data_IF_357493768242
#
_entry.id   IF_357493768242
#
_cell.length_a   1.000
_cell.length_b   1.000
_cell.length_c   1.000
_cell.angle_alpha   90.00
_cell.angle_beta   90.00
_cell.angle_gamma   90.00
#
_symmetry.space_group_name_H-M   'P 1'
#
loop_
_entity.id
_entity.type
_entity.pdbx_description
1 polymer ?
#
# COMPACT_ATOMS: atom_id res chain seq x y z
N UNK A 1 -9.71 -21.07 -70.72
CA UNK A 1 -9.86 -20.02 -69.79
C UNK A 1 -8.64 -20.23 -69.12
N UNK A 2 -8.09 -19.20 -69.02
CA UNK A 2 -6.96 -18.67 -67.91
C UNK A 2 -6.85 -18.32 -66.26
N UNK A 3 -6.13 -18.81 -66.00
CA UNK A 3 -6.08 -18.30 -64.50
C UNK A 3 -5.29 -17.04 -64.58
N UNK A 4 -5.63 -16.08 -63.45
CA UNK A 4 -5.15 -14.67 -63.45
C UNK A 4 -4.37 -14.47 -61.87
N UNK A 5 -3.29 -14.84 -62.14
CA UNK A 5 -2.51 -14.49 -60.91
C UNK A 5 -2.76 -12.87 -60.38
N UNK A 6 -3.10 -12.49 -59.14
CA UNK A 6 -3.10 -11.33 -58.53
C UNK A 6 -1.96 -10.92 -57.87
N UNK A 7 -1.15 -9.91 -57.79
CA UNK A 7 -0.16 -9.58 -57.77
C UNK A 7 -0.07 -9.29 -56.11
N UNK A 8 1.03 -9.34 -55.24
CA UNK A 8 1.15 -9.38 -54.08
C UNK A 8 2.16 -7.79 -53.95
N UNK A 9 1.19 -7.20 -53.03
CA UNK A 9 1.97 -5.59 -52.34
C UNK A 9 3.86 -6.06 -51.64
N UNK A 10 4.47 -4.96 -51.92
CA UNK A 10 5.30 -5.20 -51.08
C UNK A 10 5.71 -4.31 -50.11
N UNK A 11 6.23 -4.93 -48.83
CA UNK A 11 6.67 -4.19 -47.81
C UNK A 11 6.79 -3.17 -47.61
N UNK A 12 6.83 -1.88 -46.92
CA UNK A 12 6.36 -0.84 -46.83
C UNK A 12 8.13 -0.71 -46.18
N UNK A 13 9.15 0.42 -47.10
CA UNK A 13 10.18 0.48 -46.78
C UNK A 13 9.86 1.46 -46.01
N UNK A 14 11.15 1.69 -44.93
CA UNK A 14 11.44 2.09 -43.86
C UNK A 14 11.96 3.12 -43.83
N UNK A 15 11.80 4.88 -44.45
CA UNK A 15 12.62 5.73 -44.57
C UNK A 15 12.91 6.62 -42.95
N UNK A 16 14.70 6.53 -43.11
CA UNK A 16 15.12 7.15 -41.65
C UNK A 16 15.72 8.41 -41.46
N UNK A 17 15.08 9.38 -41.03
CA UNK A 17 15.72 10.56 -40.69
C UNK A 17 15.57 11.39 -38.84
N UNK A 18 16.57 12.12 -38.58
CA UNK A 18 16.14 12.23 -37.27
C UNK A 18 15.28 12.25 -35.79
N UNK A 19 16.14 10.95 -35.84
CA UNK A 19 15.54 10.91 -33.87
C UNK A 19 14.48 10.76 -33.31
N UNK A 20 13.47 10.61 -34.05
CA UNK A 20 12.08 10.99 -33.47
C UNK A 20 11.30 9.35 -34.04
N UNK A 21 11.03 8.25 -33.06
CA UNK A 21 10.20 7.19 -33.38
C UNK A 21 8.83 7.37 -33.03
N UNK A 22 7.63 7.74 -33.53
CA UNK A 22 6.18 6.86 -33.20
C UNK A 22 6.58 5.55 -33.06
N UNK A 23 6.16 4.75 -32.46
CA UNK A 23 6.10 3.70 -32.60
C UNK A 23 4.86 2.83 -32.47
N UNK A 24 4.44 2.25 -33.10
CA UNK A 24 3.03 1.43 -33.39
C UNK A 24 3.12 0.31 -32.12
N UNK A 25 1.98 0.06 -31.75
CA UNK A 25 1.68 -0.68 -30.80
C UNK A 25 1.14 -1.69 -30.97
N UNK A 26 1.61 -2.95 -30.38
CA UNK A 26 0.75 -4.36 -30.81
C UNK A 26 -0.09 -4.96 -29.58
N UNK A 27 -1.70 -5.42 -30.13
CA UNK A 27 -2.07 -5.74 -29.00
C UNK A 27 -1.67 -7.12 -28.30
N UNK A 28 -0.82 -7.80 -29.02
CA UNK A 28 -0.48 -9.17 -28.64
C UNK A 28 1.20 -8.60 -27.76
N UNK A 29 0.98 -9.15 -26.67
CA UNK A 29 2.15 -8.96 -24.97
C UNK A 29 3.29 -9.55 -25.80
N UNK A 30 4.49 -9.36 -26.51
CA UNK A 30 6.09 -10.70 -26.24
C UNK A 30 6.06 -11.30 -25.25
N UNK A 31 6.48 -12.96 -24.98
CA UNK A 31 7.12 -13.05 -23.87
C UNK A 31 7.98 -12.23 -23.30
N UNK A 32 9.05 -12.12 -24.41
CA UNK A 32 10.25 -11.81 -24.28
C UNK A 32 9.89 -10.34 -23.17
N UNK A 33 9.14 -9.36 -24.08
CA UNK A 33 8.89 -7.92 -23.18
C UNK A 33 8.08 -8.30 -22.21
N UNK A 34 7.05 -9.44 -21.51
CA UNK A 34 6.92 -9.54 -20.23
C UNK A 34 8.11 -9.81 -19.31
N UNK A 35 9.28 -10.97 -19.50
CA UNK A 35 10.18 -11.06 -19.20
C UNK A 35 10.66 -9.91 -18.30
N UNK A 36 10.79 -9.24 -19.54
CA UNK A 36 12.39 -7.76 -19.24
C UNK A 36 11.10 -7.25 -18.15
N UNK A 37 10.21 -7.03 -18.28
CA UNK A 37 9.34 -6.32 -17.71
C UNK A 37 8.88 -6.64 -15.97
N UNK A 38 9.04 -8.35 -15.93
CA UNK A 38 8.94 -8.85 -14.76
C UNK A 38 10.24 -8.43 -14.13
N UNK A 39 10.80 -8.69 -14.56
CA UNK A 39 12.99 -8.41 -13.70
C UNK A 39 12.54 -6.90 -13.26
N UNK A 40 12.49 -5.98 -14.32
CA UNK A 40 12.56 -4.34 -14.23
C UNK A 40 11.49 -3.94 -12.92
N UNK A 41 10.21 -4.23 -13.05
CA UNK A 41 8.77 -3.91 -12.46
C UNK A 41 9.01 -3.91 -10.77
N UNK A 42 9.90 -4.19 -10.29
CA UNK A 42 9.85 -4.87 -8.92
C UNK A 42 11.86 -4.30 -8.27
N UNK A 43 12.59 -3.87 -9.70
CA UNK A 43 13.83 -3.72 -9.34
C UNK A 43 14.27 -2.19 -8.34
N UNK A 44 14.92 -2.04 -7.47
CA UNK A 44 15.58 -0.82 -6.74
C UNK A 44 16.28 -0.16 -7.57
N UNK A 45 16.86 -0.16 -8.39
CA UNK A 45 17.66 0.42 -8.86
C UNK A 45 17.02 1.97 -10.11
N UNK A 46 15.63 1.02 -10.33
CA UNK A 46 14.91 2.14 -10.90
C UNK A 46 14.51 3.52 -10.02
N UNK A 47 14.04 3.01 -8.52
CA UNK A 47 13.91 4.08 -7.63
C UNK A 47 12.55 4.78 -8.01
N UNK A 48 11.23 3.76 -8.60
CA UNK A 48 10.21 4.17 -8.84
C UNK A 48 9.48 4.74 -7.34
N UNK A 49 8.43 5.74 -8.01
CA UNK A 49 7.66 6.24 -6.50
C UNK A 49 6.02 6.19 -7.57
N UNK A 50 4.99 6.19 -6.67
CA UNK A 50 3.65 6.82 -6.58
C UNK A 50 3.70 7.60 -7.80
N UNK A 51 2.69 8.28 -8.94
CA UNK A 51 2.12 9.52 -9.20
C UNK A 51 0.62 9.59 -9.54
N UNK A 52 0.06 10.50 -9.85
CA UNK A 52 -1.49 10.59 -10.08
C UNK A 52 -1.53 10.78 -11.51
N UNK A 53 -1.63 10.22 -12.48
CA UNK A 53 -2.10 9.95 -13.87
C UNK A 53 -3.41 10.70 -13.92
N UNK A 54 -3.23 11.88 -14.92
CA UNK A 54 -4.14 12.69 -15.30
C UNK A 54 -4.96 12.65 -13.90
N UNK A 55 -4.29 13.49 -12.90
CA UNK A 55 -4.97 14.03 -11.80
C UNK A 55 -6.06 12.48 -10.87
N UNK A 56 -6.26 11.87 -10.95
CA UNK A 56 -7.06 10.75 -10.55
C UNK A 56 -6.42 8.88 -10.50
N UNK A 57 -5.89 8.28 -11.34
CA UNK A 57 -5.09 7.06 -11.23
C UNK A 57 -4.07 7.28 -10.64
N UNK A 58 -3.62 6.27 -9.85
CA UNK A 58 -2.34 6.09 -9.40
C UNK A 58 -1.36 4.79 -9.83
N UNK A 59 -0.22 5.41 -10.28
CA UNK A 59 0.74 4.31 -11.34
C UNK A 59 2.32 4.75 -10.91
N UNK A 60 3.19 3.86 -11.03
CA UNK A 60 4.15 4.06 -10.58
C UNK A 60 5.09 4.15 -11.87
N UNK A 61 5.76 5.18 -11.68
CA UNK A 61 6.85 5.93 -12.90
C UNK A 61 8.25 5.82 -12.23
N UNK A 62 9.53 6.00 -13.41
CA UNK A 62 10.93 6.17 -13.25
C UNK A 62 11.20 7.11 -13.85
N UNK A 63 12.79 7.23 -14.10
CA UNK A 63 13.38 8.14 -15.23
C UNK A 63 14.33 7.13 -16.05
N UNK A 64 13.84 7.51 -17.20
CA UNK A 64 14.96 6.67 -18.68
C UNK A 64 16.38 6.26 -17.57
N UNK A 65 16.99 6.98 -17.24
CA UNK A 65 18.70 6.88 -16.81
C UNK A 65 18.94 6.10 -15.78
N UNK A 66 17.69 5.63 -14.93
CA UNK A 66 17.84 4.46 -14.13
C UNK A 66 17.33 2.99 -14.84
N UNK A 67 16.68 2.88 -15.78
CA UNK A 67 15.90 1.78 -16.63
C UNK A 67 17.43 1.49 -17.53
N UNK A 68 18.12 2.39 -18.20
CA UNK A 68 19.41 2.00 -18.81
C UNK A 68 20.22 1.57 -17.80
N UNK A 69 20.06 1.89 -16.62
CA UNK A 69 21.46 1.32 -15.44
C UNK A 69 20.78 0.39 -14.94
N UNK A 70 19.91 -0.12 -14.82
CA UNK A 70 18.91 -1.03 -14.56
C UNK A 70 19.04 -2.55 -15.72
N UNK A 71 18.75 -2.28 -16.59
CA UNK A 71 19.37 -3.50 -18.12
C UNK A 71 20.82 -3.48 -17.77
N UNK A 72 22.04 -2.43 -18.06
CA UNK A 72 23.29 -2.81 -17.91
C UNK A 72 23.55 -3.32 -16.79
N UNK A 73 22.68 -3.15 -15.45
CA UNK A 73 23.58 -3.99 -14.37
C UNK A 73 23.91 -5.54 -14.42
N UNK A 74 24.92 -5.80 -13.34
CA UNK A 74 25.62 -6.92 -13.56
C UNK A 74 23.78 -8.36 -12.69
N UNK A 75 23.23 -7.49 -12.03
CA UNK A 75 21.83 -8.62 -12.00
C UNK A 75 21.14 -8.45 -13.08
N UNK A 76 21.01 -8.32 -13.95
CA UNK A 76 20.43 -8.09 -15.63
C UNK A 76 21.32 -9.51 -15.93
N UNK A 77 22.65 -9.44 -16.19
CA UNK A 77 23.27 -10.64 -16.53
C UNK A 77 23.52 -12.14 -15.48
N UNK A 78 23.50 -12.08 -14.37
CA UNK A 78 22.90 -12.87 -13.55
C UNK A 78 21.69 -13.49 -13.98
N UNK A 79 20.67 -12.78 -13.84
CA UNK A 79 19.25 -13.51 -13.82
C UNK A 79 19.26 -14.06 -15.70
N UNK A 80 19.93 -13.43 -16.79
CA UNK A 80 20.34 -13.82 -17.89
C UNK A 80 21.06 -15.21 -18.15
N UNK A 81 21.66 -15.40 -17.04
CA UNK A 81 22.69 -16.44 -17.39
C UNK A 81 21.39 -17.76 -16.96
N UNK A 82 20.27 -17.75 -16.33
CA UNK A 82 18.86 -18.54 -16.45
C UNK A 82 18.50 -18.76 -17.67
N UNK A 83 18.47 -19.40 -18.31
CA UNK A 83 17.31 -19.75 -19.55
C UNK A 83 16.28 -19.82 -19.47
N UNK A 84 15.28 -19.97 -18.42
CA UNK A 84 14.16 -20.12 -17.83
C UNK A 84 13.61 -18.72 -17.67
N UNK A 85 14.16 -17.49 -17.16
CA UNK A 85 14.17 -16.24 -17.35
C UNK A 85 13.49 -15.48 -18.71
N UNK A 86 14.31 -15.97 -19.87
CA UNK A 86 13.90 -15.48 -21.56
C UNK A 86 14.44 -14.64 -21.43
N UNK A 87 15.62 -13.52 -20.93
CA UNK A 87 15.92 -12.67 -21.10
C UNK A 87 16.87 -12.68 -22.19
N UNK A 88 16.66 -11.59 -22.82
CA UNK A 88 17.90 -11.35 -23.98
C UNK A 88 19.55 -11.08 -23.55
N UNK A 89 20.24 -10.67 -24.56
CA UNK A 89 21.90 -10.50 -23.93
C UNK A 89 21.66 -8.22 -24.64
N UNK A 90 22.26 -7.89 -23.41
CA UNK A 90 22.44 -6.50 -23.25
C UNK A 90 23.49 -5.54 -22.88
N UNK A 91 24.60 -5.44 -23.80
CA UNK A 91 25.65 -4.98 -23.77
C UNK A 91 25.82 -3.32 -24.17
N UNK A 92 24.82 -3.29 -25.09
CA UNK A 92 25.11 -1.74 -25.91
C UNK A 92 23.56 -0.48 -25.35
N UNK A 93 24.49 0.74 -25.29
CA UNK A 93 23.30 1.40 -25.35
C UNK A 93 22.34 1.49 -27.08
N UNK A 94 22.28 1.01 -27.71
CA UNK A 94 21.47 0.54 -28.86
C UNK A 94 21.06 -0.85 -28.23
N UNK A 95 21.16 -1.34 -27.77
CA UNK A 95 20.29 -2.78 -27.41
C UNK A 95 19.46 -2.24 -26.31
N UNK A 96 19.66 -1.66 -25.24
CA UNK A 96 18.78 -0.68 -24.39
C UNK A 96 17.85 -0.23 -24.77
N UNK A 97 18.05 0.79 -25.89
CA UNK A 97 17.19 1.75 -27.22
C UNK A 97 15.76 0.29 -28.02
N UNK A 98 16.54 -0.91 -27.89
CA UNK A 98 15.33 -1.35 -28.81
C UNK A 98 14.62 -2.38 -28.03
N UNK A 99 15.58 -2.63 -26.74
CA UNK A 99 14.60 -2.97 -25.70
C UNK A 99 13.71 -1.94 -25.25
N UNK A 100 13.55 -1.01 -25.34
CA UNK A 100 12.58 0.23 -24.73
C UNK A 100 11.90 0.19 -25.46
N UNK A 101 12.08 0.06 -26.93
CA UNK A 101 11.15 0.30 -28.15
C UNK A 101 10.00 -0.73 -28.20
N UNK A 102 10.59 -1.98 -27.58
CA UNK A 102 9.77 -3.23 -27.85
C UNK A 102 8.73 -2.97 -26.18
N UNK A 103 9.31 -2.38 -25.04
CA UNK A 103 8.43 -2.37 -23.71
C UNK A 103 7.78 -1.38 -24.28
N UNK A 104 7.38 -0.35 -24.81
CA UNK A 104 6.70 0.65 -25.71
C UNK A 104 5.70 -0.22 -26.75
N UNK A 105 6.13 -0.69 -27.94
CA UNK A 105 5.33 -1.02 -28.61
C UNK A 105 4.56 -2.05 -27.90
N UNK A 106 4.80 -2.91 -26.86
CA UNK A 106 3.81 -3.90 -26.11
C UNK A 106 3.37 -3.07 -25.02
N UNK A 107 3.28 -1.81 -25.21
CA UNK A 107 2.00 -0.86 -24.12
C UNK A 107 2.74 -1.78 -22.61
N UNK A 108 3.83 -1.56 -22.35
CA UNK A 108 4.25 -2.04 -20.71
C UNK A 108 4.87 -0.93 -20.10
N UNK A 109 5.12 0.76 -20.74
CA UNK A 109 5.30 1.43 -20.77
C UNK A 109 4.65 2.40 -21.49
N UNK A 110 4.63 3.49 -20.71
CA UNK A 110 3.67 4.81 -21.07
C UNK A 110 4.67 5.96 -20.65
N UNK A 111 5.09 7.22 -21.86
CA UNK A 111 5.42 8.09 -21.95
C UNK A 111 4.63 9.32 -20.94
N UNK A 112 5.28 9.63 -20.31
CA UNK A 112 4.85 10.85 -19.05
C UNK A 112 5.88 12.13 -18.41
N UNK A 113 4.79 13.01 -18.56
CA UNK A 113 5.64 14.36 -18.54
C UNK A 113 5.05 14.29 -16.86
N UNK A 114 6.25 14.79 -15.41
CA UNK A 114 5.78 15.45 -14.33
C UNK A 114 5.16 16.88 -14.62
N UNK A 115 3.98 17.08 -14.00
CA UNK A 115 3.41 18.74 -14.40
C UNK A 115 3.95 19.36 -12.85
N UNK A 116 4.23 20.69 -13.17
CA UNK A 116 4.27 21.62 -12.19
C UNK A 116 3.03 21.72 -11.44
N UNK A 117 3.43 22.45 -10.43
CA UNK A 117 1.89 23.33 -9.50
C UNK A 117 0.97 24.57 -10.32
N UNK A 118 1.87 24.77 -11.44
CA UNK A 118 1.00 26.25 -12.12
C UNK A 118 0.54 25.17 -13.33
N UNK A 119 0.78 24.50 -13.63
CA UNK A 119 0.07 23.49 -14.91
C UNK A 119 -0.94 22.58 -14.52
N UNK A 120 -0.88 22.16 -13.15
CA UNK A 120 -1.93 21.67 -12.71
C UNK A 120 -3.21 22.35 -12.36
N UNK A 121 -3.29 23.83 -12.44
CA UNK A 121 -3.77 24.91 -12.49
C UNK A 121 -4.99 25.20 -13.40
N UNK A 122 -3.93 25.15 -14.35
CA UNK A 122 -4.79 25.63 -15.73
C UNK A 122 -5.42 24.59 -16.29
N UNK A 123 -5.09 22.73 -15.73
CA UNK A 123 -5.95 22.00 -16.13
C UNK A 123 -7.51 22.15 -15.17
N UNK A 124 -8.34 22.77 -15.90
CA UNK A 124 -9.47 22.97 -14.97
C UNK A 124 -10.29 21.66 -14.40
N UNK A 125 -10.42 21.58 -12.96
CA UNK A 125 -10.90 20.37 -12.31
C UNK A 125 -10.00 20.08 -11.91
N UNK A 126 -8.26 19.84 -12.00
CA UNK A 126 -7.26 19.22 -11.16
C UNK A 126 -6.93 19.76 -9.67
N UNK A 127 -6.81 19.04 -9.28
CA UNK A 127 -6.32 19.58 -7.41
C UNK A 127 -4.66 19.36 -7.27
N UNK A 128 -3.60 20.30 -7.27
CA UNK A 128 -2.29 19.75 -6.47
C UNK A 128 -2.53 18.97 -5.59
N UNK A 129 -1.72 17.67 -5.34
CA UNK A 129 -1.55 17.10 -4.03
C UNK A 129 -0.29 17.28 -3.33
N UNK A 130 0.13 17.45 -2.67
CA UNK A 130 1.25 17.94 -2.18
C UNK A 130 2.06 16.43 -1.81
N UNK A 131 1.58 15.18 -1.85
CA UNK A 131 2.18 13.95 -1.23
C UNK A 131 2.48 13.08 -2.76
N UNK A 132 1.86 13.14 -3.95
CA UNK A 132 1.59 12.11 -5.12
C UNK A 132 1.60 13.93 -6.04
N UNK A 133 3.11 13.35 -7.00
CA UNK A 133 2.77 14.22 -8.17
C UNK A 133 2.16 14.17 -9.37
N UNK A 134 1.34 15.16 -9.68
CA UNK A 134 0.64 14.38 -11.04
C UNK A 134 1.31 14.66 -12.49
N UNK A 135 0.68 13.33 -13.06
CA UNK A 135 1.45 12.78 -14.06
C UNK A 135 0.67 13.10 -15.86
N UNK A 136 0.70 13.78 -16.60
CA UNK A 136 0.13 13.71 -17.55
C UNK A 136 0.87 13.06 -18.96
N UNK A 137 -0.16 12.32 -19.20
CA UNK A 137 0.51 11.50 -21.03
C UNK A 137 1.49 12.30 -21.53
N UNK A 138 2.30 11.71 -22.58
CA UNK A 138 3.02 12.43 -23.42
C UNK A 138 3.01 11.89 -24.90
N UNK A 139 2.42 12.84 -25.77
CA UNK A 139 2.11 12.16 -27.07
C UNK A 139 3.24 11.63 -28.52
N UNK A 140 4.88 11.53 -27.17
CA UNK A 140 5.74 11.31 -27.73
C UNK A 140 7.02 10.91 -26.96
N UNK A 141 7.53 9.71 -27.31
CA UNK A 141 8.51 8.85 -26.25
C UNK A 141 9.89 9.40 -26.74
N UNK A 142 10.53 9.87 -25.82
CA UNK A 142 11.65 10.79 -25.97
C UNK A 142 13.06 9.99 -25.17
N UNK A 143 13.95 9.90 -25.80
CA UNK A 143 14.79 9.03 -25.49
C UNK A 143 16.18 9.64 -24.19
N UNK A 144 15.97 11.12 -23.87
CA UNK A 144 16.10 11.56 -22.93
C UNK A 144 16.65 11.35 -20.90
N UNK A 145 17.89 11.03 -20.55
CA UNK A 145 18.50 10.38 -19.82
C UNK A 145 17.21 10.58 -18.84
N UNK A 146 16.29 11.84 -18.24
CA UNK A 146 15.68 13.12 -17.37
C UNK A 146 13.91 12.17 -17.51
N UNK A 147 13.91 12.16 -18.90
CA UNK A 147 12.37 11.71 -19.32
C UNK A 147 11.81 10.75 -18.70
N UNK A 148 10.35 11.12 -18.07
CA UNK A 148 10.16 9.91 -16.77
C UNK A 148 8.85 8.99 -17.78
N UNK A 149 8.67 7.66 -17.21
CA UNK A 149 7.58 6.56 -17.61
C UNK A 149 7.28 6.04 -16.76
N UNK A 150 6.11 5.75 -17.05
CA UNK A 150 4.98 4.75 -15.95
C UNK A 150 4.75 3.73 -16.54
N UNK A 151 4.29 2.79 -15.43
CA UNK A 151 4.10 1.09 -16.01
C UNK A 151 3.15 1.23 -16.36
N UNK A 152 2.84 -0.08 -16.79
CA UNK A 152 1.49 -0.25 -17.50
C UNK A 152 1.57 -1.77 -17.66
N UNK A 153 2.77 -2.51 -16.82
CA UNK A 153 2.54 -3.72 -16.17
C UNK A 153 2.40 -3.75 -15.29
N UNK A 154 1.08 -4.80 -15.43
CA UNK A 154 0.98 -5.25 -13.96
C UNK A 154 1.42 -7.09 -13.92
N UNK A 155 2.11 -7.48 -12.82
CA UNK A 155 2.18 -8.24 -12.38
C UNK A 155 1.40 -9.52 -12.29
N UNK A 156 1.29 -10.76 -12.92
CA UNK A 156 0.52 -11.58 -13.28
C UNK A 156 0.80 -11.66 -11.32
N UNK A 157 -0.32 -12.36 -10.81
CA UNK A 157 -0.16 -13.13 -9.43
C UNK A 157 -0.59 -14.54 -9.65
N UNK A 158 0.56 -15.26 -8.86
CA UNK A 158 0.35 -16.43 -9.17
C UNK A 158 -0.57 -17.41 -8.50
N UNK A 159 -0.87 -17.30 -7.81
CA UNK A 159 -1.88 -17.28 -6.55
C UNK A 159 -3.55 -17.28 -7.06
N UNK A 160 -3.82 -16.69 -8.40
CA UNK A 160 -5.21 -16.36 -8.42
C UNK A 160 -5.77 -17.50 -9.12
N UNK A 161 -5.52 -18.47 -9.69
CA UNK A 161 -5.70 -19.69 -10.09
C UNK A 161 -5.64 -20.47 -9.54
N UNK A 162 -5.02 -20.63 -7.64
CA UNK A 162 -5.72 -21.78 -6.65
C UNK A 162 -6.49 -21.05 -6.15
N UNK A 163 -6.55 -19.77 -5.96
CA UNK A 163 -7.74 -18.97 -5.09
C UNK A 163 -8.50 -19.50 -6.08
N UNK A 164 -8.82 -19.33 -7.44
CA UNK A 164 -10.45 -20.58 -8.53
C UNK A 164 -10.43 -21.45 -7.96
N UNK A 165 -9.28 -21.95 -8.02
CA UNK A 165 -9.69 -23.90 -7.91
C UNK A 165 -10.07 -23.75 -6.39
N UNK A 166 -9.26 -23.32 -5.45
CA UNK A 166 -10.38 -23.26 -4.07
C UNK A 166 -11.92 -22.89 -3.68
N UNK A 167 -11.93 -21.70 -4.63
CA UNK A 167 -13.20 -20.87 -4.75
C UNK A 167 -14.31 -22.02 -5.37
N UNK A 168 -13.66 -22.74 -6.00
CA UNK A 168 -14.23 -24.04 -6.98
C UNK A 168 -14.76 -25.36 -6.05
N UNK A 169 -13.78 -25.31 -5.48
CA UNK A 169 -13.79 -26.17 -4.18
C UNK A 169 -14.76 -26.25 -3.50
N UNK A 170 -14.49 -25.20 -2.88
CA UNK A 170 -15.60 -24.22 -1.68
C UNK A 170 -16.92 -24.87 -2.22
N UNK A 171 -17.34 -24.68 -2.95
CA UNK A 171 -18.37 -24.18 -3.27
C UNK A 171 -18.94 -25.95 -3.57
N UNK A 172 -17.90 -26.83 -4.72
CA UNK A 172 -18.61 -28.10 -4.57
C UNK A 172 -18.71 -28.62 -2.85
N UNK A 173 -17.66 -28.27 -1.88
CA UNK A 173 -17.81 -28.69 -0.75
C UNK A 173 -18.83 -28.55 -0.09
N UNK A 174 -19.56 -27.12 -0.33
CA UNK A 174 -20.75 -26.94 0.15
C UNK A 174 -22.24 -27.67 -0.32
N UNK A 175 -22.26 -27.82 -1.69
CA UNK A 175 -23.40 -28.59 -2.60
C UNK A 175 -23.50 -30.08 -2.21
N UNK A 176 -22.15 -30.33 -2.00
CA UNK A 176 -21.75 -31.93 -1.28
C UNK A 176 -22.81 -32.30 0.09
N UNK A 177 -22.95 -30.93 0.71
CA UNK A 177 -23.07 -31.57 2.28
C UNK A 177 -24.19 -32.55 2.59
N UNK A 178 -24.81 -33.07 1.40
CA UNK A 178 -26.04 -33.99 1.98
C UNK A 178 -24.80 -35.57 1.76
N UNK A 179 -24.07 -35.71 1.39
CA UNK A 179 -23.08 -36.66 1.01
C UNK A 179 -21.82 -36.46 1.93
N UNK A 180 -21.54 -36.00 3.08
CA UNK A 180 -20.54 -35.64 3.85
C UNK A 180 -21.32 -36.33 4.80
N UNK A 181 -20.22 -37.10 5.70
CA UNK A 181 -19.81 -37.98 7.33
C UNK A 181 -20.96 -37.49 7.82
N UNK A 182 -21.54 -38.69 8.91
CA UNK A 182 -22.73 -38.32 9.92
C UNK A 182 -22.25 -37.63 10.90
N UNK A 183 -20.65 -37.80 11.23
CA UNK A 183 -19.75 -37.07 11.80
C UNK A 183 -19.81 -35.80 11.86
N UNK A 184 -19.07 -35.28 10.70
CA UNK A 184 -18.92 -33.59 10.02
C UNK A 184 -20.49 -33.35 10.37
N UNK A 185 -21.49 -33.56 9.82
CA UNK A 185 -22.92 -32.96 9.91
C UNK A 185 -23.45 -32.69 11.77
N UNK A 186 -23.10 -33.70 12.21
CA UNK A 186 -22.86 -33.40 13.64
C UNK A 186 -21.84 -32.03 14.32
N UNK A 187 -20.90 -32.41 13.61
CA UNK A 187 -20.08 -30.63 13.92
C UNK A 187 -20.67 -29.72 13.58
N UNK A 188 -21.08 -29.26 12.22
CA UNK A 188 -21.72 -28.54 11.51
C UNK A 188 -23.01 -27.79 12.64
N UNK A 189 -23.43 -28.74 13.08
CA UNK A 189 -24.85 -28.77 13.96
C UNK A 189 -24.21 -28.30 15.69
N UNK A 190 -23.11 -28.92 15.51
CA UNK A 190 -22.69 -27.82 17.39
C UNK A 190 -22.30 -26.90 16.83
N UNK A 191 -21.32 -26.61 15.95
CA UNK A 191 -21.29 -25.14 15.69
C UNK A 191 -22.16 -23.89 15.18
N UNK A 192 -23.07 -24.34 14.94
CA UNK A 192 -24.22 -23.54 14.50
C UNK A 192 -24.95 -23.45 15.94
N UNK A 193 -25.37 -24.70 16.48
CA UNK A 193 -25.73 -24.19 17.89
C UNK A 193 -24.77 -23.43 18.81
N UNK A 194 -23.34 -23.38 18.80
CA UNK A 194 -22.35 -22.50 19.87
C UNK A 194 -22.49 -20.85 18.98
N UNK A 195 -22.64 -20.69 17.78
CA UNK A 195 -22.71 -19.55 16.91
C UNK A 195 -24.09 -19.07 17.43
N UNK A 196 -25.08 -19.87 17.41
CA UNK A 196 -26.49 -18.87 18.25
C UNK A 196 -26.59 -18.86 18.91
N UNK A 197 -25.98 -19.55 20.13
CA UNK A 197 -26.04 -19.39 21.79
C UNK A 197 -24.74 -18.32 22.07
N UNK A 198 -23.84 -18.08 21.26
CA UNK A 198 -23.00 -16.92 21.26
C UNK A 198 -23.80 -15.59 20.57
N UNK A 199 -24.37 -15.78 19.82
CA UNK A 199 -25.36 -14.93 19.67
C UNK A 199 -26.75 -14.25 20.06
N UNK A 200 -27.40 -15.24 21.33
CA UNK A 200 -28.44 -15.01 21.57
C UNK A 200 -27.65 -14.29 23.31
N UNK A 201 -26.27 -14.52 23.78
CA UNK A 201 -25.68 -13.58 24.38
C UNK A 201 -25.57 -12.69 24.37
N UNK A 202 -25.13 -12.51 23.12
CA UNK A 202 -24.86 -10.66 22.76
C UNK A 202 -26.44 -10.24 22.82
N UNK A 203 -27.17 -10.67 22.21
CA UNK A 203 -28.60 -9.92 22.40
C UNK A 203 -29.04 -9.71 23.85
N UNK A 204 -28.77 -11.08 25.00
CA UNK A 204 -29.19 -11.06 26.47
C UNK A 204 -28.32 -10.03 26.72
N UNK A 205 -26.80 -9.58 26.51
CA UNK A 205 -26.14 -8.80 27.28
C UNK A 205 -26.58 -6.93 26.91
N UNK A 206 -26.86 -6.86 25.64
CA UNK A 206 -28.03 -5.70 25.28
C UNK A 206 -29.18 -5.16 25.48
N UNK A 207 -30.29 -6.74 26.06
CA UNK A 207 -31.24 -6.35 26.97
C UNK A 207 -31.40 -6.03 28.35
N UNK A 208 -30.22 -6.28 29.02
CA UNK A 208 -29.43 -6.25 30.27
C UNK A 208 -28.93 -5.09 30.32
N UNK A 209 -28.36 -4.49 29.68
CA UNK A 209 -27.44 -2.88 29.80
C UNK A 209 -28.52 -2.23 29.40
N UNK A 210 -30.00 -2.13 28.32
CA UNK A 210 -31.12 -1.32 28.13
C UNK A 210 -32.19 -1.45 29.35
N UNK A 211 -32.02 -2.61 30.42
CA UNK A 211 -33.00 -2.46 31.30
C UNK A 211 -32.30 -1.94 32.70
N UNK A 212 -30.78 -1.71 32.41
CA UNK A 212 -30.37 -1.38 33.73
C UNK A 212 -30.19 0.08 33.34
N UNK A 213 -29.94 0.98 32.10
CA UNK A 213 -30.31 1.69 31.45
C UNK A 213 -31.15 2.58 32.16
N UNK A 214 -32.38 2.12 31.70
CA UNK A 214 -33.91 2.55 31.94
C UNK A 214 -33.86 2.90 33.32
N UNK A 215 -33.94 1.73 34.31
CA UNK A 215 -33.86 1.83 35.54
C UNK A 215 -32.95 3.16 36.26
N UNK A 216 -31.79 3.10 35.56
CA UNK A 216 -30.62 4.08 36.51
C UNK A 216 -31.11 5.71 35.87
N UNK A 217 -31.84 5.97 35.20
CA UNK A 217 -32.41 6.79 34.63
C UNK A 217 -33.59 7.94 35.16
N UNK A 218 -34.11 6.62 36.10
CA UNK A 218 -35.20 7.24 36.54
C UNK A 218 -34.80 7.35 38.67
N UNK A 219 -33.78 5.97 38.32
CA UNK A 219 -33.25 6.08 40.37
C UNK A 219 -32.23 7.09 40.30
N UNK A 220 -31.41 7.24 39.40
CA UNK A 220 -30.24 8.09 39.70
C UNK A 220 -30.16 9.38 38.42
N UNK A 221 -29.31 10.21 39.69
CA UNK A 221 -29.02 11.97 38.48
C UNK A 221 -28.12 11.57 37.19
N UNK A 222 -27.42 10.42 37.03
CA UNK A 222 -26.71 10.17 35.53
C UNK A 222 -27.40 8.68 35.68
N UNK A 223 -27.45 8.12 34.23
CA UNK A 223 -27.38 6.91 33.85
C UNK A 223 -26.17 6.43 33.69
N UNK A 224 -26.48 4.87 34.24
CA UNK A 224 -25.52 3.81 34.22
C UNK A 224 -25.36 3.35 33.49
N UNK A 225 -24.13 2.80 32.52
CA UNK A 225 -24.21 2.39 31.22
C UNK A 225 -23.21 0.83 31.14
N UNK A 226 -23.93 -0.60 31.15
CA UNK A 226 -23.12 -1.56 30.86
C UNK A 226 -23.05 -1.68 30.56
N UNK A 227 -21.15 -2.28 30.17
CA UNK A 227 -20.33 -2.44 29.15
C UNK A 227 -20.43 -1.31 28.14
N UNK A 228 -19.37 -0.40 27.87
CA UNK A 228 -19.60 0.94 27.94
C UNK A 228 -19.01 0.82 26.39
N UNK A 229 -17.96 -0.50 26.21
CA UNK A 229 -16.98 -0.50 24.87
C UNK A 229 -17.38 -1.94 24.00
N UNK A 230 -18.89 -2.05 24.59
CA UNK A 230 -19.35 -3.02 23.42
C UNK A 230 -19.60 -3.33 22.04
N UNK A 231 -19.64 -1.83 21.67
CA UNK A 231 -19.56 -1.10 20.23
C UNK A 231 -18.82 -0.10 19.84
N UNK A 232 -17.64 -0.23 20.69
CA UNK A 232 -16.91 0.81 20.30
C UNK A 232 -15.38 -0.29 19.45
N UNK A 233 -14.57 0.11 18.64
CA UNK A 233 -13.72 -0.45 17.66
C UNK A 233 -12.40 -1.28 18.46
N UNK A 234 -13.17 -2.04 19.48
CA UNK A 234 -12.59 -2.66 20.55
C UNK A 234 -12.03 -4.26 20.42
N UNK A 235 -11.02 -4.88 21.19
CA UNK A 235 -10.70 -6.50 21.05
C UNK A 235 -12.16 -6.88 21.70
N UNK A 236 -12.74 -7.94 21.83
CA UNK A 236 -13.85 -8.91 22.44
C UNK A 236 -13.41 -9.15 23.83
N UNK A 237 -12.14 -9.06 24.08
CA UNK A 237 -11.79 -9.23 25.89
C UNK A 237 -11.59 -7.87 26.39
N UNK A 238 -11.58 -6.20 25.78
CA UNK A 238 -11.42 -5.16 26.32
C UNK A 238 -13.09 -4.41 25.90
N UNK A 239 -13.68 -5.11 25.35
CA UNK A 239 -15.04 -5.13 24.83
C UNK A 239 -16.50 -4.83 26.12
N UNK A 240 -16.00 -5.91 26.91
CA UNK A 240 -15.97 -6.11 28.44
C UNK A 240 -15.45 -5.80 29.58
N UNK A 241 -14.21 -4.33 29.09
CA UNK A 241 -13.98 -3.78 30.57
C UNK A 241 -14.17 -2.48 29.82
N UNK A 242 -14.10 -1.28 30.92
CA UNK A 242 -15.16 -1.45 32.40
C UNK A 242 -16.45 -2.37 32.36
N UNK A 243 -16.51 -3.70 33.39
CA UNK A 243 -17.84 -3.58 33.72
C UNK A 243 -19.16 -2.74 33.35
N UNK A 244 -18.89 -1.14 33.77
CA UNK A 244 -20.04 -0.33 34.12
C UNK A 244 -19.20 0.95 34.15
N UNK A 245 -19.77 2.24 33.40
CA UNK A 245 -19.77 3.12 33.56
C UNK A 245 -20.68 4.14 33.73
N UNK A 246 -20.82 5.49 34.74
CA UNK A 246 -21.35 6.25 34.29
C UNK A 246 -21.67 7.41 33.21
N UNK A 247 -22.70 7.34 32.85
CA UNK A 247 -22.25 8.63 31.42
C UNK A 247 -21.76 10.34 32.61
N UNK A 248 -20.76 10.79 32.10
CA UNK A 248 -20.21 12.05 32.24
C UNK A 248 -21.23 12.92 31.17
N UNK A 249 -21.63 14.05 31.86
CA UNK A 249 -22.34 14.51 31.03
C UNK A 249 -21.51 15.87 29.92
N UNK A 250 -21.71 15.60 28.93
CA UNK A 250 -20.36 16.26 27.57
C UNK A 250 -20.53 17.62 28.03
N UNK A 251 -19.30 17.61 28.80
CA UNK A 251 -18.89 18.91 28.76
C UNK A 251 -18.61 19.82 27.23
N UNK A 252 -19.41 21.02 26.77
CA UNK A 252 -19.11 21.47 25.39
C UNK A 252 -17.80 21.96 25.74
N UNK A 253 -16.85 21.87 24.73
CA UNK A 253 -15.78 21.69 24.29
C UNK A 253 -15.95 23.68 24.02
N UNK A 254 -16.04 24.72 24.80
CA UNK A 254 -15.89 26.00 24.32
C UNK A 254 -14.58 26.29 23.65
N UNK A 255 -14.85 26.77 22.51
CA UNK A 255 -14.10 27.01 21.36
C UNK A 255 -12.84 28.66 22.28
N UNK A 256 -12.39 28.88 22.95
CA UNK A 256 -11.39 30.13 23.56
C UNK A 256 -9.85 30.26 23.24
N UNK A 257 -9.18 30.59 22.35
CA UNK A 257 -7.97 31.51 22.42
C UNK A 257 -6.79 31.22 22.69
N UNK A 258 -5.63 31.16 21.70
CA UNK A 258 -4.42 30.70 22.10
C UNK A 258 -4.12 32.60 22.86
N UNK A 259 -3.75 33.03 23.84
CA UNK A 259 -2.54 33.95 23.58
C UNK A 259 -1.63 34.12 24.65
N UNK A 260 -0.29 34.20 24.53
CA UNK A 260 0.57 35.04 25.65
C UNK A 260 0.70 35.07 26.75
N UNK A 261 1.10 35.03 28.00
CA UNK A 261 3.11 34.49 27.93
C UNK A 261 3.68 34.71 29.06
N UNK A 262 4.78 33.81 28.93
CA UNK A 262 5.98 33.95 30.36
C UNK A 262 5.94 34.90 31.18
N UNK A 263 6.41 34.77 32.51
CA UNK A 263 7.41 35.37 33.13
C UNK A 263 7.24 35.27 34.70
N UNK A 264 8.61 34.50 35.22
CA UNK A 264 8.87 34.65 37.07
C UNK A 264 8.41 34.22 37.58
N UNK A 265 8.78 33.59 38.71
CA UNK A 265 8.37 33.36 40.26
C UNK A 265 8.87 34.52 40.90
N UNK A 266 9.30 34.27 42.78
CA UNK A 266 9.33 33.35 43.50
C UNK A 266 8.39 33.68 44.61
N UNK A 267 7.99 32.58 45.62
CA UNK A 267 7.66 32.80 47.31
C UNK A 267 6.40 32.79 47.80
N UNK A 268 6.62 32.30 48.53
CA UNK A 268 7.00 31.12 49.89
C UNK A 268 5.73 30.63 50.24
N UNK A 269 5.84 29.25 50.39
CA UNK A 269 5.02 28.27 51.75
C UNK A 269 3.46 28.54 52.64
N UNK A 270 2.69 27.49 52.34
CA UNK A 270 3.22 26.38 53.52
C UNK A 270 2.69 24.89 52.92
N UNK A 271 3.01 23.68 53.17
CA UNK A 271 2.29 22.62 53.38
C UNK A 271 1.27 22.07 52.83
N UNK A 272 0.92 21.15 52.49
CA UNK A 272 1.80 19.66 53.09
C UNK A 272 2.35 18.36 52.48
N UNK A 273 2.39 16.95 53.02
CA UNK A 273 3.46 16.16 52.96
C UNK A 273 3.40 15.10 51.97
N UNK A 274 4.53 14.87 51.30
CA UNK A 274 5.03 13.29 51.25
C UNK A 274 4.21 12.14 51.23
N UNK A 275 4.43 11.07 49.92
CA UNK A 275 6.18 11.41 49.04
C UNK A 275 6.05 9.96 48.00
N UNK A 276 7.46 9.85 47.84
CA UNK A 276 7.91 9.19 46.91
C UNK A 276 8.66 7.91 47.54
N UNK A 277 8.67 6.80 47.00
CA UNK A 277 9.78 5.39 47.26
C UNK A 277 9.61 4.82 46.11
N UNK A 278 10.40 3.84 45.96
CA UNK A 278 10.38 2.29 45.30
C UNK A 278 11.46 2.35 45.70
N UNK A 279 12.22 0.44 46.67
CA UNK A 279 12.55 -0.02 46.93
C UNK A 279 13.16 -1.07 45.77
N UNK A 280 14.00 -1.60 45.80
CA UNK A 280 14.60 -2.66 44.58
C UNK A 280 14.88 -4.43 45.12
N UNK A 281 14.45 -5.33 44.44
CA UNK A 281 15.03 -6.67 44.61
C UNK A 281 16.00 -7.21 44.58
N UNK A 282 16.14 -8.25 45.46
CA UNK A 282 17.13 -9.47 45.38
C UNK A 282 16.53 -10.27 45.64
N UNK A 283 17.05 -11.78 45.14
CA UNK A 283 18.06 -12.74 44.32
C UNK A 283 17.13 -13.44 44.27
N UNK A 284 17.49 -14.24 42.97
CA UNK A 284 18.65 -14.87 42.51
C UNK A 284 18.29 -15.61 40.93
N UNK A 285 19.00 -17.00 40.24
CA UNK A 285 20.50 -16.65 39.75
C UNK A 285 20.40 -17.46 38.53
N UNK A 286 21.06 -17.87 37.57
CA UNK A 286 22.39 -17.19 37.23
C UNK A 286 22.22 -17.35 35.34
N UNK A 287 23.02 -16.42 34.05
CA UNK A 287 24.44 -16.11 34.22
C UNK A 287 24.60 -15.21 33.20
N UNK A 288 25.77 -14.49 32.86
CA UNK A 288 26.71 -14.26 31.73
C UNK A 288 26.48 -14.39 30.47
N UNK A 289 26.61 -13.76 29.62
CA UNK A 289 27.24 -12.39 29.52
C UNK A 289 27.56 -11.64 28.25
N UNK A 290 28.73 -10.79 28.70
CA UNK A 290 29.44 -9.92 27.50
C UNK A 290 29.31 -8.86 26.41
N UNK A 291 29.25 -7.69 26.45
CA UNK A 291 29.35 -7.10 25.18
C UNK A 291 29.07 -5.64 25.00
N UNK A 292 29.91 -4.87 24.63
CA UNK A 292 30.25 -3.38 24.61
C UNK A 292 29.61 -2.50 23.97
N UNK A 293 29.77 -1.40 23.52
CA UNK A 293 29.90 -0.31 22.51
C UNK A 293 28.90 0.75 22.44
N UNK A 294 28.29 1.88 23.55
CA UNK A 294 28.24 3.15 23.09
C UNK A 294 27.65 3.74 21.96
N UNK A 295 26.67 4.76 22.00
CA UNK A 295 26.29 5.68 20.91
C UNK A 295 25.28 6.59 21.08
N UNK A 296 25.12 7.73 21.33
CA UNK A 296 25.72 8.64 19.98
C UNK A 296 25.22 9.41 19.48
N UNK A 297 24.60 10.10 19.77
CA UNK A 297 23.21 11.50 18.83
C UNK A 297 23.86 12.26 19.47
N UNK A 298 24.16 12.95 18.07
CA UNK A 298 24.51 14.84 17.74
C UNK A 298 23.25 15.00 17.33
N UNK A 299 23.35 16.71 17.14
CA UNK A 299 22.10 17.54 16.39
C UNK A 299 22.89 18.16 15.43
N UNK A 300 21.73 18.08 13.97
CA UNK A 300 22.44 18.85 13.12
C UNK A 300 22.15 20.50 12.48
N UNK A 301 22.95 21.27 12.39
CA UNK A 301 22.77 22.69 12.15
C UNK A 301 22.69 22.27 10.81
N UNK A 302 22.13 23.24 9.55
CA UNK A 302 22.85 23.66 8.39
C UNK A 302 23.28 25.39 8.16
N UNK A 303 23.87 25.18 7.47
CA UNK A 303 25.03 26.51 7.20
C UNK A 303 25.25 26.88 5.91
N UNK A 304 24.16 28.16 5.34
CA UNK A 304 24.18 28.24 4.19
C UNK A 304 25.35 29.36 4.21
N UNK A 305 25.73 29.11 2.58
CA UNK A 305 26.91 30.02 2.27
C UNK A 305 26.73 29.95 0.36
N UNK A 306 26.76 31.06 0.44
CA UNK A 306 26.39 31.58 -1.30
C UNK A 306 27.93 31.55 -2.26
N UNK A 307 28.04 31.31 -3.15
CA UNK A 307 28.26 31.83 -4.67
C UNK A 307 28.23 30.81 -5.74
#
# INVERSE_FOLDING_TARGET
MSAAAQPQAPPPQQQQQNGQFQVATSTQRSPVANNIANFLFQNPILKQRTGLLNNATDIEFFRFKRFQRALLSDEYKERQRNPKNGLIPINNAQDVQNVFVLLIQNQLLLPVTKLHYAEIKEVKGWKPNKEKPTLKRADKAVMDPNTYYAWLYQKPNPFILLYSVLAIAGVFTVILFPLWPNFMKRGVWYLSMGALGLIALFFLTAIVRLIIYIISVVAFPKPLWLFPNLFEDCGVIESFQPVYAWEEPKKKKDKKSKKAATGAAPAAVAEEKVGSEKPKATGSEVANGDGDATAGKRKVTLEEVDE
#
